data_IF_809302257011
#
_entry.id   IF_809302257011
#
_cell.length_a   1.000
_cell.length_b   1.000
_cell.length_c   1.000
_cell.angle_alpha   90.00
_cell.angle_beta   90.00
_cell.angle_gamma   90.00
#
_symmetry.space_group_name_H-M   'P 1'
#
loop_
_entity.id
_entity.type
_entity.pdbx_description
1 polymer ?
#
# COMPACT_ATOMS: atom_id res chain seq x y z
N UNK A 1 2.30 -0.84 -14.90
CA UNK A 1 1.38 -1.18 -16.28
C UNK A 1 1.14 -0.24 -17.15
N UNK A 2 1.45 -0.47 -18.58
CA UNK A 2 0.89 0.63 -19.23
C UNK A 2 -1.10 0.98 -19.47
N UNK A 3 -0.71 2.06 -20.35
CA UNK A 3 -2.15 2.37 -21.02
C UNK A 3 -2.38 1.36 -22.02
N UNK A 4 -3.98 0.91 -22.16
CA UNK A 4 -4.46 0.18 -23.12
C UNK A 4 -5.25 -1.17 -22.17
N UNK A 5 -5.44 -1.88 -22.62
CA UNK A 5 -6.27 -3.21 -22.02
C UNK A 5 -5.84 -3.49 -21.08
N UNK A 6 -4.41 -4.24 -20.73
CA UNK A 6 -4.41 -4.29 -19.29
C UNK A 6 -4.58 -3.35 -17.99
N UNK A 7 -4.53 -2.02 -18.67
CA UNK A 7 -4.62 -0.71 -17.31
C UNK A 7 -5.96 -0.71 -17.05
N UNK A 8 -6.68 -1.05 -18.49
CA UNK A 8 -8.40 -0.62 -18.28
C UNK A 8 -8.82 -2.03 -17.46
N UNK A 9 -7.73 -3.31 -17.83
CA UNK A 9 -8.52 -4.29 -16.97
C UNK A 9 -8.42 -4.09 -15.14
N UNK A 10 -7.15 -3.00 -14.77
CA UNK A 10 -6.75 -3.07 -13.77
C UNK A 10 -7.89 -1.67 -13.02
N UNK A 11 -7.84 -0.72 -13.66
CA UNK A 11 -9.09 0.13 -13.54
C UNK A 11 -10.79 -0.50 -13.04
N UNK A 12 -11.16 -1.25 -14.12
CA UNK A 12 -12.30 -2.32 -13.67
C UNK A 12 -12.07 -2.83 -12.56
N UNK A 13 -11.28 -3.50 -12.33
CA UNK A 13 -10.75 -4.49 -11.18
C UNK A 13 -10.81 -3.96 -9.91
N UNK A 14 -9.90 -3.19 -9.71
CA UNK A 14 -9.37 -2.84 -8.52
C UNK A 14 -9.28 -1.20 -8.53
N UNK A 15 -9.57 0.07 -8.93
CA UNK A 15 -10.22 1.12 -9.21
C UNK A 15 -8.68 1.83 -9.69
N UNK A 16 -7.60 1.32 -9.56
CA UNK A 16 -6.14 1.75 -9.77
C UNK A 16 -5.09 0.84 -9.70
N UNK A 17 -3.90 1.75 -10.20
CA UNK A 17 -2.79 0.54 -10.59
C UNK A 17 -1.46 1.57 -10.88
N UNK A 18 -0.64 0.62 -10.39
CA UNK A 18 0.86 1.36 -10.87
C UNK A 18 1.09 1.42 -12.50
N UNK A 19 0.99 2.98 -12.50
CA UNK A 19 1.49 3.06 -14.03
C UNK A 19 2.77 3.65 -14.73
N UNK A 20 3.19 2.45 -14.87
CA UNK A 20 4.99 2.77 -16.20
C UNK A 20 4.92 4.16 -16.26
N UNK A 21 6.03 5.45 -15.90
CA UNK A 21 6.25 6.31 -16.49
C UNK A 21 5.42 7.59 -15.52
N UNK A 22 4.96 7.21 -14.77
CA UNK A 22 3.99 7.86 -13.88
C UNK A 22 3.89 7.61 -12.05
N UNK A 23 3.67 6.43 -12.09
CA UNK A 23 3.45 5.89 -10.31
C UNK A 23 5.33 5.63 -10.44
N UNK A 24 5.48 5.83 -9.02
CA UNK A 24 7.19 5.59 -8.35
C UNK A 24 6.76 4.83 -7.22
N UNK A 25 7.86 3.97 -6.84
CA UNK A 25 8.13 3.12 -5.88
C UNK A 25 9.42 3.23 -4.68
N UNK A 26 9.75 4.46 -4.13
CA UNK A 26 10.32 4.66 -3.23
C UNK A 26 10.46 3.73 -2.14
N UNK A 27 11.48 3.74 -0.96
CA UNK A 27 11.50 2.95 0.21
C UNK A 27 11.17 4.67 0.99
N UNK A 28 10.41 4.40 1.98
CA UNK A 28 10.13 5.56 3.22
C UNK A 28 8.85 4.92 4.12
N UNK A 29 9.28 5.32 5.34
CA UNK A 29 8.12 5.00 6.39
C UNK A 29 7.16 6.15 6.20
N UNK A 30 5.85 5.36 6.11
CA UNK A 30 4.37 5.53 5.86
C UNK A 30 3.74 6.00 7.18
N UNK A 31 2.72 7.27 7.59
CA UNK A 31 2.47 8.10 8.92
C UNK A 31 1.08 7.78 8.22
N UNK A 32 0.37 6.77 8.81
CA UNK A 32 -0.77 6.25 8.90
C UNK A 32 -1.92 6.71 10.34
N UNK A 33 -2.21 7.88 10.19
CA UNK A 33 -2.95 8.62 11.27
C UNK A 33 -4.21 8.86 11.49
N UNK A 34 -4.77 8.84 9.93
CA UNK A 34 -6.32 9.06 9.83
C UNK A 34 -6.83 8.12 8.90
N UNK A 35 -8.38 7.46 9.27
CA UNK A 35 -8.34 6.69 8.80
C UNK A 35 -10.26 6.77 8.16
N UNK A 36 -11.11 6.55 7.01
CA UNK A 36 -12.32 6.72 6.71
C UNK A 36 -13.27 5.82 7.74
N UNK A 37 -14.45 6.47 7.34
CA UNK A 37 -15.46 5.42 7.85
C UNK A 37 -15.44 4.71 6.72
N UNK A 38 -15.32 3.74 6.74
CA UNK A 38 -15.31 2.34 5.78
C UNK A 38 -14.78 0.96 6.71
N UNK A 39 -15.84 -0.19 6.29
CA UNK A 39 -15.61 -1.14 7.15
C UNK A 39 -14.19 -1.94 7.00
N UNK A 40 -13.42 -1.94 6.30
CA UNK A 40 -12.15 -1.73 5.56
C UNK A 40 -10.93 -1.35 6.64
N UNK A 41 -11.54 -0.03 7.55
CA UNK A 41 -10.27 0.56 8.56
C UNK A 41 -10.76 0.13 9.82
N UNK A 42 -11.81 -0.96 10.08
CA UNK A 42 -12.54 -1.54 11.73
C UNK A 42 -11.52 -2.10 12.14
N UNK A 43 -11.36 -1.06 13.38
CA UNK A 43 -10.04 -1.77 14.51
C UNK A 43 -8.92 -1.52 14.21
N UNK A 44 -8.63 -0.81 13.05
CA UNK A 44 -7.19 -0.36 12.64
C UNK A 44 -6.73 1.36 13.14
N UNK A 45 -5.61 0.65 14.28
CA UNK A 45 -5.10 1.81 15.37
C UNK A 45 -4.23 2.96 13.77
N UNK A 46 -3.91 3.79 14.63
CA UNK A 46 -2.83 4.36 13.83
C UNK A 46 -0.99 3.99 13.98
N UNK A 47 -0.37 3.83 12.99
CA UNK A 47 0.44 3.06 12.82
C UNK A 47 1.71 3.75 11.76
N UNK A 48 2.79 3.61 12.20
CA UNK A 48 4.26 3.98 11.07
C UNK A 48 4.31 2.63 10.52
N UNK A 49 5.21 2.84 9.33
CA UNK A 49 6.03 1.39 9.15
C UNK A 49 6.52 2.29 7.87
N UNK A 50 7.63 1.51 7.96
CA UNK A 50 8.62 1.55 6.82
C UNK A 50 8.12 0.15 5.47
N UNK A 51 8.05 0.73 4.02
CA UNK A 51 8.23 -0.61 3.05
C UNK A 51 8.27 0.54 2.34
N UNK A 52 8.32 -0.37 0.71
CA UNK A 52 8.60 -0.19 -0.93
C UNK A 52 7.13 0.38 -1.31
N UNK A 53 6.62 2.13 -0.17
CA UNK A 53 5.07 2.22 -0.64
C UNK A 53 4.88 2.99 -1.51
N UNK A 54 4.13 2.70 -2.73
CA UNK A 54 4.43 3.06 -4.23
C UNK A 54 3.50 4.22 -4.40
N UNK A 55 3.70 5.46 -4.95
CA UNK A 55 1.91 6.34 -4.74
C UNK A 55 2.36 6.97 -6.64
N UNK A 56 1.97 8.18 -6.71
CA UNK A 56 1.24 8.93 -8.29
C UNK A 56 0.68 7.67 -8.91
N UNK A 57 -0.39 7.00 -8.15
CA UNK A 57 -1.14 5.41 -8.68
C UNK A 57 -1.88 6.36 -9.53
N UNK A 58 -2.56 5.68 -10.78
CA UNK A 58 -3.32 5.98 -11.88
C UNK A 58 -4.66 5.16 -11.18
N UNK A 59 -5.77 6.39 -11.17
CA UNK A 59 -6.73 5.72 -10.76
C UNK A 59 -7.73 5.69 -11.92
N UNK A 60 -9.08 5.57 -11.83
CA UNK A 60 -10.54 5.95 -12.30
C UNK A 60 -10.53 7.43 -12.60
N UNK A 61 -11.32 7.67 -13.45
CA UNK A 61 -11.31 9.30 -13.45
C UNK A 61 -11.92 9.94 -12.05
N UNK A 62 -11.97 11.05 -11.69
CA UNK A 62 -12.46 11.49 -10.34
C UNK A 62 -12.52 10.33 -9.28
N UNK A 63 -11.70 9.61 -9.01
CA UNK A 63 -11.86 8.22 -8.15
C UNK A 63 -12.86 7.84 -7.85
N UNK A 64 -13.30 7.94 -9.09
CA UNK A 64 -15.21 7.28 -9.09
C UNK A 64 -14.97 5.87 -8.56
N UNK A 65 -15.89 5.59 -7.32
CA UNK A 65 -15.95 4.22 -6.83
C UNK A 65 -14.86 3.85 -6.25
N UNK A 66 -14.25 4.72 -5.56
CA UNK A 66 -12.82 4.56 -5.45
C UNK A 66 -12.51 5.10 -3.88
N UNK A 67 -12.23 4.62 -2.60
CA UNK A 67 -11.78 4.97 -1.30
C UNK A 67 -10.60 4.73 -0.81
N UNK A 68 -9.75 5.75 -0.53
CA UNK A 68 -8.56 5.49 0.24
C UNK A 68 -8.61 4.96 1.47
N UNK A 69 -8.09 3.96 2.01
CA UNK A 69 -7.98 3.38 2.89
C UNK A 69 -7.03 3.86 4.50
N UNK A 70 -5.77 3.72 3.15
CA UNK A 70 -4.47 4.32 4.03
C UNK A 70 -3.88 5.33 3.26
N UNK A 71 -3.77 6.70 3.68
CA UNK A 71 -2.82 7.75 3.10
C UNK A 71 -1.99 8.14 4.32
N UNK A 72 -1.09 8.88 3.19
CA UNK A 72 0.20 9.12 3.79
C UNK A 72 0.39 10.51 2.72
N UNK A 73 1.35 11.23 3.29
CA UNK A 73 2.36 12.48 2.72
C UNK A 73 3.45 12.31 2.92
N UNK A 74 4.58 11.53 1.34
CA UNK A 74 5.64 11.30 1.64
C UNK A 74 6.52 12.47 2.14
N UNK A 75 7.70 12.14 2.59
CA UNK A 75 9.02 13.44 3.06
C UNK A 75 9.10 13.97 1.40
N UNK A 76 9.73 15.59 1.77
CA UNK A 76 10.20 15.65 0.48
C UNK A 76 11.27 15.31 -0.46
N UNK A 77 12.30 14.61 0.31
CA UNK A 77 13.54 14.06 -0.02
C UNK A 77 13.28 12.48 -0.71
N UNK A 78 11.93 12.10 -0.68
CA UNK A 78 11.10 10.51 -0.68
C UNK A 78 11.86 10.37 -2.56
N UNK A 79 12.36 11.37 -3.24
CA UNK A 79 12.07 10.80 -4.64
C UNK A 79 13.65 11.76 -5.37
N UNK A 80 14.41 10.78 -5.50
CA UNK A 80 15.83 11.32 -6.16
C UNK A 80 16.02 12.14 -7.34
N UNK A 81 16.49 13.23 -7.75
CA UNK A 81 16.50 14.60 -8.57
C UNK A 81 16.27 13.48 -9.66
N UNK A 82 17.11 12.70 -9.87
CA UNK A 82 17.18 12.10 -11.18
C UNK A 82 15.88 11.52 -11.73
N UNK A 83 15.60 11.48 -13.13
CA UNK A 83 14.38 10.80 -13.62
C UNK A 83 14.91 9.18 -13.94
N UNK A 84 14.11 7.81 -13.27
CA UNK A 84 13.86 6.92 -13.67
C UNK A 84 12.39 6.53 -13.79
N UNK A 85 12.71 5.48 -14.86
CA UNK A 85 10.97 4.94 -15.10
C UNK A 85 10.61 4.27 -13.89
N UNK A 86 11.36 3.42 -12.85
CA UNK A 86 10.26 3.27 -11.53
C UNK A 86 10.06 3.76 -10.71
N UNK A 87 11.32 5.13 -10.26
CA UNK A 87 11.73 5.57 -9.10
C UNK A 87 11.58 7.08 -9.45
N UNK A 88 11.52 8.07 -10.18
CA UNK A 88 11.49 9.43 -9.99
C UNK A 88 10.44 9.56 -11.41
N UNK A 89 9.09 10.50 -11.34
CA UNK A 89 8.75 11.23 -12.59
C UNK A 89 8.71 12.69 -12.17
N UNK A 90 8.39 13.80 -13.19
CA UNK A 90 8.90 15.08 -12.76
C UNK A 90 7.04 15.49 -11.93
N UNK A 91 6.13 14.22 -12.38
CA UNK A 91 4.96 14.80 -11.87
C UNK A 91 4.79 14.26 -10.53
N UNK A 92 5.29 12.99 -9.95
CA UNK A 92 5.30 12.56 -8.47
C UNK A 92 6.33 13.39 -7.93
N UNK A 93 7.42 13.93 -8.54
CA UNK A 93 7.89 15.14 -7.68
C UNK A 93 7.27 16.52 -7.51
N UNK A 94 6.69 16.77 -8.27
CA UNK A 94 5.75 17.90 -8.00
C UNK A 94 4.76 17.98 -6.69
N UNK A 95 4.08 16.56 -6.95
CA UNK A 95 3.30 15.56 -6.14
C UNK A 95 3.40 15.99 -4.68
N UNK A 96 4.87 15.56 -4.41
CA UNK A 96 5.20 15.71 -3.17
C UNK A 96 5.85 17.49 -2.91
N UNK A 97 6.29 17.87 -3.56
CA UNK A 97 6.63 19.17 -3.67
C UNK A 97 5.19 20.10 -3.07
N UNK A 98 4.34 19.73 -3.63
CA UNK A 98 3.20 20.55 -2.93
C UNK A 98 2.51 19.75 -1.48
N UNK A 99 3.19 18.68 -1.77
CA UNK A 99 2.82 17.72 -0.39
C UNK A 99 0.64 17.52 -0.18
N UNK A 100 0.91 16.53 -1.66
CA UNK A 100 -0.07 16.36 -2.37
C UNK A 100 -0.63 14.88 -1.42
N UNK A 101 -1.62 14.13 -0.54
CA UNK A 101 -1.14 12.86 -0.08
C UNK A 101 -1.67 11.56 -1.18
N UNK A 102 -0.72 11.44 -0.69
CA UNK A 102 -0.95 9.48 -1.57
C UNK A 102 -1.51 8.51 -1.05
N UNK A 103 -2.29 7.54 -1.70
CA UNK A 103 -2.99 6.44 -1.51
C UNK A 103 -2.07 5.24 -1.35
N UNK A 104 -1.74 4.18 -0.40
CA UNK A 104 -1.09 3.35 -0.36
C UNK A 104 -1.85 1.81 -0.21
N UNK A 105 -2.94 2.21 0.17
CA UNK A 105 -4.18 1.36 -0.08
C UNK A 105 -5.55 2.36 -0.40
N UNK A 106 -6.44 1.38 -1.13
CA UNK A 106 -7.92 1.65 -1.35
C UNK A 106 -8.60 0.58 -1.55
N UNK A 107 -10.21 0.47 -1.70
CA UNK A 107 -10.92 -0.22 -2.41
C UNK A 107 -11.65 0.59 -3.11
N UNK A 108 -12.25 -0.43 -4.21
CA UNK A 108 -13.10 -0.31 -5.40
C UNK A 108 -14.32 -0.95 -5.01
N UNK A 109 -15.51 -0.53 -5.67
CA UNK A 109 -16.40 -0.92 -5.96
C UNK A 109 -17.10 -0.71 -7.04
N UNK A 110 -17.90 -1.41 -7.44
CA UNK A 110 -18.50 -1.28 -9.10
C UNK A 110 -19.68 -0.57 -9.01
N UNK A 111 -20.63 -0.32 -10.34
CA UNK A 111 -21.87 -0.43 -10.47
C UNK A 111 -22.86 -1.35 -9.84
N UNK A 112 -22.47 -2.63 -10.44
CA UNK A 112 -22.65 -3.92 -10.10
C UNK A 112 -22.54 -4.61 -9.00
N UNK A 113 -21.89 -3.94 -8.19
CA UNK A 113 -21.70 -4.48 -7.37
C UNK A 113 -20.35 -5.22 -6.95
N UNK A 114 -19.81 -5.03 -7.94
CA UNK A 114 -18.17 -5.96 -7.85
C UNK A 114 -17.28 -5.30 -6.76
N UNK A 115 -16.58 -5.78 -6.31
CA UNK A 115 -15.53 -4.90 -5.29
C UNK A 115 -14.10 -5.55 -5.82
N UNK A 116 -12.81 -4.57 -5.31
CA UNK A 116 -11.46 -4.69 -5.72
C UNK A 116 -10.92 -4.35 -4.82
N UNK A 117 -9.99 -3.88 -4.25
CA UNK A 117 -8.46 -3.48 -3.42
C UNK A 117 -7.14 -3.38 -4.15
N UNK A 118 -6.49 -2.27 -3.95
CA UNK A 118 -4.91 -2.28 -4.23
C UNK A 118 -4.47 -2.38 -2.56
N UNK A 119 -3.25 -2.54 -2.48
CA UNK A 119 -2.97 -2.38 -1.41
C UNK A 119 -0.63 -2.54 -2.71
N UNK A 120 0.18 -1.25 -1.83
CA UNK A 120 0.81 -0.73 -2.22
C UNK A 120 2.31 -1.78 -1.35
N UNK A 121 1.96 -1.88 0.41
CA UNK A 121 3.27 -2.68 0.46
C UNK A 121 3.82 -4.28 0.33
N UNK A 122 4.34 -4.66 1.27
CA UNK A 122 4.77 -6.21 1.62
C UNK A 122 6.54 -6.36 1.01
N UNK A 123 6.99 -5.21 0.80
CA UNK A 123 7.94 -5.50 0.22
C UNK A 123 8.88 -6.22 1.33
N UNK A 124 8.82 -5.42 2.77
CA UNK A 124 9.66 -5.82 3.89
C UNK A 124 8.40 -7.01 4.23
N UNK A 125 8.87 -8.44 4.40
CA UNK A 125 8.22 -9.72 4.81
C UNK A 125 7.78 -9.71 6.15
N UNK A 126 9.01 -9.27 7.20
CA UNK A 126 8.74 -8.64 8.49
C UNK A 126 7.40 -7.81 8.84
N UNK A 127 6.94 -6.93 7.70
CA UNK A 127 5.86 -6.07 8.04
C UNK A 127 4.51 -7.09 8.38
N UNK A 128 4.31 -8.02 8.25
CA UNK A 128 3.22 -8.77 8.69
C UNK A 128 3.32 -9.51 9.63
N UNK A 129 3.78 -8.94 10.85
CA UNK A 129 4.06 -9.05 12.35
C UNK A 129 3.41 -7.89 12.67
N UNK A 130 3.27 -6.63 12.05
CA UNK A 130 2.22 -5.55 12.48
C UNK A 130 0.68 -5.75 12.48
N UNK A 131 -0.13 -5.69 13.50
CA UNK A 131 -0.69 -6.29 13.76
C UNK A 131 -2.01 -5.26 12.64
N UNK A 132 -1.70 -3.60 12.76
CA UNK A 132 -2.56 -3.03 11.63
C UNK A 132 -2.30 -3.25 10.61
N UNK A 133 -0.97 -3.23 10.02
CA UNK A 133 -0.59 -3.62 8.50
C UNK A 133 -0.90 -4.54 8.30
N UNK A 134 -1.28 -5.76 9.02
CA UNK A 134 -2.12 -7.05 8.28
C UNK A 134 -3.18 -7.42 8.40
N UNK A 135 -4.14 -6.22 9.49
CA UNK A 135 -5.53 -6.34 10.12
C UNK A 135 -6.00 -5.51 8.52
N UNK A 136 -5.57 -4.32 8.22
CA UNK A 136 -6.12 -3.54 7.21
C UNK A 136 -6.38 -4.77 5.85
N UNK A 137 -5.33 -5.61 5.87
CA UNK A 137 -4.93 -6.00 4.36
C UNK A 137 -6.35 -7.36 4.72
N UNK A 138 -6.40 -7.98 6.11
CA UNK A 138 -7.08 -8.59 5.97
C UNK A 138 -8.43 -8.30 5.96
N UNK A 139 -9.04 -7.61 6.58
CA UNK A 139 -9.99 -6.61 6.36
C UNK A 139 -10.37 -6.71 4.92
N UNK A 140 -9.91 -6.22 3.96
CA UNK A 140 -9.80 -5.75 2.47
C UNK A 140 -10.33 -7.44 1.68
N UNK A 141 -10.05 -8.40 2.16
CA UNK A 141 -9.81 -9.50 1.66
C UNK A 141 -11.10 -9.94 2.30
N UNK A 142 -11.36 -10.33 3.12
CA UNK A 142 -12.82 -9.83 3.51
C UNK A 142 -14.18 -8.88 3.14
N UNK A 143 -14.07 -7.80 2.92
CA UNK A 143 -14.73 -6.91 2.25
C UNK A 143 -14.97 -7.31 0.36
N UNK A 144 -13.99 -7.67 -0.01
CA UNK A 144 -14.45 -8.35 -1.49
C UNK A 144 -14.72 -9.50 -1.63
N UNK A 145 -15.08 -10.55 -0.57
CA UNK A 145 -15.22 -11.71 -0.46
C UNK A 145 -16.96 -11.62 -0.35
N UNK A 146 -17.25 -10.27 0.29
CA UNK A 146 -18.65 -9.87 0.61
C UNK A 146 -18.47 -10.34 2.27
N UNK A 147 -18.38 -10.50 2.73
CA UNK A 147 -18.26 -10.77 4.39
C UNK A 147 -18.16 -9.64 5.14
N UNK A 148 -18.78 -9.64 6.30
CA UNK A 148 -18.88 -8.31 7.51
C UNK A 148 -17.42 -8.64 7.87
N UNK A 149 -16.99 -7.25 8.40
CA UNK A 149 -15.80 -7.07 9.09
C UNK A 149 -16.54 -6.78 10.49
N UNK A 150 -15.89 -7.28 11.12
CA UNK A 150 -16.00 -7.24 13.01
C UNK A 150 -15.63 -5.75 13.44
N UNK A 151 -16.75 -5.07 14.29
CA UNK A 151 -16.13 -3.62 14.20
C UNK A 151 -14.49 -3.55 15.10
N UNK A 152 -13.97 -4.50 15.20
CA UNK A 152 -12.44 -4.84 16.12
C UNK A 152 -11.53 -4.90 15.06
N UNK A 153 -12.25 -5.06 13.71
CA UNK A 153 -11.38 -5.85 12.23
C UNK A 153 -11.10 -7.82 12.53
N UNK A 154 -10.63 -7.97 11.48
CA UNK A 154 -10.28 -9.51 11.43
C UNK A 154 -9.72 -10.10 11.82
N UNK A 155 -9.61 -11.27 13.23
CA UNK A 155 -9.15 -11.54 13.97
C UNK A 155 -7.47 -12.17 13.56
N UNK A 156 -6.62 -11.99 14.07
CA UNK A 156 -5.23 -12.19 13.93
C UNK A 156 -4.32 -13.06 14.55
N UNK A 157 -3.63 -14.02 14.80
CA UNK A 157 -2.74 -14.06 15.64
C UNK A 157 -1.21 -13.73 15.23
N UNK A 158 -0.69 -12.44 15.94
CA UNK A 158 0.60 -12.18 14.95
C UNK A 158 1.88 -13.18 14.67
N UNK A 159 2.63 -13.53 13.72
CA UNK A 159 2.99 -14.26 13.31
C UNK A 159 4.73 -14.47 14.21
N UNK A 160 5.52 -15.53 14.46
CA UNK A 160 6.72 -15.28 14.81
C UNK A 160 7.70 -15.56 13.76
N UNK A 161 8.76 -14.93 14.27
CA UNK A 161 9.80 -14.88 13.57
C UNK A 161 10.06 -16.07 12.38
N UNK A 162 9.60 -16.96 13.45
CA UNK A 162 10.26 -18.28 12.32
C UNK A 162 9.06 -19.19 11.75
N UNK A 163 7.85 -18.19 12.07
CA UNK A 163 6.58 -19.06 11.04
C UNK A 163 6.54 -17.73 9.67
N UNK A 164 6.82 -16.81 9.79
CA UNK A 164 7.29 -15.73 8.69
C UNK A 164 8.80 -16.57 7.69
N UNK A 165 9.88 -17.90 8.40
CA UNK A 165 10.56 -18.07 7.77
C UNK A 165 10.23 -19.83 7.28
N UNK A 166 9.15 -20.01 7.41
CA UNK A 166 8.69 -21.45 7.24
C UNK A 166 7.92 -20.81 5.64
N UNK A 167 8.47 -21.62 4.46
CA UNK A 167 8.21 -22.25 3.09
C UNK A 167 8.75 -21.26 2.24
N UNK A 168 10.06 -20.24 2.64
CA UNK A 168 10.68 -19.51 1.88
C UNK A 168 11.35 -20.20 1.05
N UNK A 169 11.22 -19.89 -0.65
CA UNK A 169 11.85 -20.43 -1.69
C UNK A 169 13.26 -20.27 -1.53
N UNK A 170 14.37 -19.35 -0.70
CA UNK A 170 15.88 -18.53 -0.24
C UNK A 170 16.26 -19.61 0.77
N UNK A 171 17.20 -19.58 0.87
CA UNK A 171 17.95 -19.42 2.55
C UNK A 171 17.71 -18.13 3.38
N UNK A 172 17.77 -18.30 4.33
CA UNK A 172 17.80 -16.75 5.05
C UNK A 172 19.44 -16.57 4.67
N UNK A 173 19.07 -14.99 4.53
CA UNK A 173 19.47 -14.13 3.74
C UNK A 173 19.82 -13.67 5.50
N UNK A 174 20.47 -13.56 6.79
CA UNK A 174 20.91 -12.37 7.56
C UNK A 174 21.48 -10.84 7.56
N UNK A 175 22.20 -10.96 6.34
CA UNK A 175 22.29 -9.64 5.50
C UNK A 175 21.03 -8.55 5.18
N UNK A 176 19.73 -8.66 4.97
CA UNK A 176 18.83 -8.59 4.80
C UNK A 176 17.53 -8.18 5.80
N UNK A 177 17.76 -8.82 7.61
CA UNK A 177 17.28 -8.47 8.35
C UNK A 177 17.17 -6.79 8.96
N UNK A 178 16.14 -6.00 8.95
CA UNK A 178 16.22 -5.31 9.75
C UNK A 178 15.85 -5.24 10.81
N UNK A 179 17.06 -4.00 12.00
CA UNK A 179 17.21 -4.02 12.75
C UNK A 179 15.84 -3.50 13.68
N UNK A 180 15.18 -2.46 12.71
CA UNK A 180 13.83 -1.67 13.15
C UNK A 180 13.46 -1.75 11.72
N UNK A 181 11.65 -1.98 11.85
CA UNK A 181 11.08 -1.75 10.93
C UNK A 181 10.02 -0.47 10.89
N UNK A 182 10.51 -0.01 11.69
CA UNK A 182 9.91 1.49 12.05
C UNK A 182 10.93 3.00 11.94
N UNK A 183 12.09 2.39 11.20
CA UNK A 183 13.46 3.57 11.56
C UNK A 183 13.25 3.87 9.97
N UNK A 184 13.80 4.66 9.40
CA UNK A 184 14.07 4.81 8.43
C UNK A 184 15.19 4.47 8.04
N UNK A 185 14.76 3.32 6.59
CA UNK A 185 16.12 2.68 6.08
C UNK A 185 16.54 3.80 5.11
N UNK A 186 17.21 3.86 4.84
CA UNK A 186 18.09 4.10 3.28
C UNK A 186 18.91 3.63 3.11
N UNK A 187 18.95 3.01 1.28
CA UNK A 187 19.06 2.03 0.64
C UNK A 187 20.65 3.24 1.04
N UNK A 188 21.68 2.25 0.90
CA UNK A 188 23.17 2.72 1.20
C UNK A 188 23.77 3.01 -0.66
#
# INVERSE_FOLDING_TARGET
TVDGAPGDGFLRWMGGYFQLGKSVNPHWVAHFEKFPDHPVANGVQPFHIQDEWYFNMRFRDNMEGVTPILTAVPPLDVIPEKDHHHNSTADARAAVKRRDPQHMMWVSENPNGSRGFGFTGGHFHDNWQDDNFRKVVLNAITWISHENIPANGVPSATPTNEQLLENQDYPEDLSRIRADRYAEYKRK
#
